data_IF_561760870106
#
_entry.id   IF_561760870106
#
_cell.length_a   1.000
_cell.length_b   1.000
_cell.length_c   1.000
_cell.angle_alpha   90.00
_cell.angle_beta   90.00
_cell.angle_gamma   90.00
#
_symmetry.space_group_name_H-M   'P 1'
#
loop_
_entity.id
_entity.type
_entity.pdbx_description
1 polymer ?
#
# COMPACT_ATOMS: atom_id res chain seq x y z
N UNK A 1 -6.64 -12.20 17.07
CA UNK A 1 -5.66 -12.23 17.07
C UNK A 1 -4.82 -11.81 17.89
N UNK A 2 -4.06 -12.77 18.68
CA UNK A 2 -3.59 -12.31 19.93
C UNK A 2 -2.40 -11.97 20.39
N UNK A 3 -2.46 -10.87 20.98
CA UNK A 3 -0.98 -9.56 20.72
C UNK A 3 -0.14 -9.25 19.64
N UNK A 4 -0.78 -8.71 18.82
CA UNK A 4 -0.07 -8.27 17.62
C UNK A 4 1.26 -7.35 18.01
N UNK A 5 2.40 -7.66 17.93
CA UNK A 5 3.93 -6.20 17.75
C UNK A 5 3.32 -5.02 17.24
N UNK A 6 3.60 -4.03 17.90
CA UNK A 6 3.40 -2.80 17.16
C UNK A 6 4.79 -2.44 16.27
N UNK A 7 3.79 -2.23 15.06
CA UNK A 7 4.79 -1.65 13.68
C UNK A 7 4.92 -0.38 13.80
N UNK A 8 5.60 0.70 14.06
CA UNK A 8 5.60 2.46 13.61
C UNK A 8 6.55 2.02 12.28
N UNK A 9 5.90 2.92 11.40
CA UNK A 9 6.39 3.00 10.26
C UNK A 9 6.64 4.58 9.90
N UNK A 10 8.03 4.42 9.62
CA UNK A 10 7.91 6.49 9.44
C UNK A 10 7.45 6.34 7.97
N UNK A 11 6.59 7.53 7.93
CA UNK A 11 5.98 7.78 6.09
C UNK A 11 7.05 9.55 5.77
N UNK A 12 7.28 9.23 6.49
CA UNK A 12 7.75 11.36 5.95
C UNK A 12 8.45 11.60 4.95
N UNK A 13 8.66 10.60 3.90
CA UNK A 13 9.92 10.37 3.21
C UNK A 13 9.23 9.47 1.57
N UNK A 14 7.71 8.60 1.78
CA UNK A 14 6.94 8.21 0.69
C UNK A 14 5.66 8.63 1.48
N UNK A 15 4.86 9.59 1.70
CA UNK A 15 3.57 10.07 2.04
C UNK A 15 2.56 9.28 1.38
N UNK A 16 3.14 9.51 0.17
CA UNK A 16 1.80 9.26 -1.09
C UNK A 16 1.71 8.06 -1.59
N UNK A 17 2.88 6.98 -1.02
CA UNK A 17 2.35 5.55 -1.34
C UNK A 17 1.84 5.53 0.30
N UNK A 18 2.29 5.77 1.14
CA UNK A 18 1.39 5.52 2.45
C UNK A 18 -0.29 5.86 2.44
N UNK A 19 -0.43 7.25 2.07
CA UNK A 19 -2.18 7.02 1.08
C UNK A 19 -2.24 6.02 0.69
N UNK A 20 -1.73 5.57 -0.12
CA UNK A 20 -2.18 4.45 -1.00
C UNK A 20 -2.59 3.47 -0.20
N UNK A 21 -1.70 2.73 0.39
CA UNK A 21 -1.36 1.97 1.29
C UNK A 21 -2.40 1.88 2.52
N UNK A 22 -3.19 3.19 3.06
CA UNK A 22 -4.35 3.79 4.09
C UNK A 22 -5.42 3.66 3.42
N UNK A 23 -5.57 3.35 2.25
CA UNK A 23 -6.85 3.97 1.47
C UNK A 23 -7.06 2.06 1.02
N UNK A 24 -6.39 1.22 0.64
CA UNK A 24 -6.31 0.01 0.74
C UNK A 24 -6.92 -0.55 1.90
N UNK A 25 -6.54 -0.55 3.39
CA UNK A 25 -6.86 -0.90 4.57
C UNK A 25 -7.95 -0.30 4.78
N UNK A 26 -8.35 0.88 4.88
CA UNK A 26 -9.67 1.53 5.02
C UNK A 26 -10.88 1.36 4.58
N UNK A 27 -10.69 1.10 3.02
CA UNK A 27 -11.49 1.35 1.82
C UNK A 27 -11.96 -0.50 1.21
N UNK A 28 -10.95 -1.14 1.31
CA UNK A 28 -11.22 -2.43 0.78
C UNK A 28 -10.54 -3.96 2.06
N UNK A 29 -10.31 -3.62 2.85
CA UNK A 29 -9.84 -4.29 4.18
C UNK A 29 -10.86 -3.81 5.70
N UNK A 30 -11.74 -2.65 5.23
CA UNK A 30 -12.54 -2.93 6.46
C UNK A 30 -11.95 -1.79 7.89
N UNK A 31 -10.83 -1.34 7.39
CA UNK A 31 -10.04 -0.73 8.81
C UNK A 31 -9.33 -1.52 9.08
N UNK A 32 -9.16 -2.89 8.88
CA UNK A 32 -7.76 -3.59 9.39
C UNK A 32 -6.67 -3.02 9.29
N UNK A 33 -5.33 -3.12 10.69
CA UNK A 33 -4.40 -2.69 10.81
C UNK A 33 -3.78 -3.93 11.29
N UNK A 34 -4.39 -4.78 11.27
CA UNK A 34 -3.44 -6.24 12.16
C UNK A 34 -2.87 -7.49 10.51
N UNK A 35 -1.93 -7.55 10.64
CA UNK A 35 -1.31 -8.33 9.69
C UNK A 35 0.01 -8.93 9.90
N UNK A 36 0.34 -9.98 9.46
CA UNK A 36 1.43 -11.32 9.46
C UNK A 36 2.36 -11.19 8.83
N UNK A 37 3.59 -10.60 8.97
CA UNK A 37 5.15 -11.01 8.13
C UNK A 37 4.58 -12.39 8.04
N UNK A 38 4.89 -12.45 6.13
CA UNK A 38 5.19 -13.54 5.28
C UNK A 38 6.39 -14.35 6.03
N UNK A 39 6.65 -15.02 5.30
CA UNK A 39 8.14 -16.19 5.11
C UNK A 39 8.76 -15.87 4.46
N UNK A 40 10.49 -16.04 4.59
CA UNK A 40 11.20 -15.16 4.28
C UNK A 40 11.30 -15.65 2.56
N UNK A 41 10.77 -16.53 1.80
CA UNK A 41 10.77 -16.73 0.08
C UNK A 41 9.41 -16.18 -0.04
N UNK A 42 7.94 -16.00 0.70
CA UNK A 42 6.96 -15.56 -0.32
C UNK A 42 7.20 -14.27 -1.04
N UNK A 43 8.02 -13.55 -1.08
CA UNK A 43 8.01 -11.91 -1.41
C UNK A 43 7.80 -12.22 -3.13
N UNK A 44 8.63 -12.95 -3.72
CA UNK A 44 8.78 -13.12 -4.88
C UNK A 44 7.42 -13.78 -5.79
N UNK A 45 6.97 -14.68 -5.18
CA UNK A 45 5.98 -15.32 -5.61
C UNK A 45 4.60 -14.29 -5.35
N UNK A 46 4.37 -13.64 -4.28
CA UNK A 46 3.23 -12.45 -4.24
C UNK A 46 3.16 -11.32 -4.90
N UNK A 47 4.80 -11.25 -5.34
CA UNK A 47 4.50 -10.28 -6.75
C UNK A 47 4.16 -10.51 -7.77
N UNK A 48 4.69 -12.02 -8.27
CA UNK A 48 3.94 -12.70 -9.32
C UNK A 48 2.48 -12.60 -9.67
N UNK A 49 1.69 -13.00 -7.83
CA UNK A 49 0.70 -13.56 -7.52
C UNK A 49 -0.30 -12.04 -7.54
N UNK A 50 0.25 -10.95 -7.18
CA UNK A 50 -0.26 -9.62 -7.51
C UNK A 50 -0.52 -8.84 -8.77
N UNK A 51 0.42 -9.05 -10.05
CA UNK A 51 1.02 -8.62 -11.08
C UNK A 51 1.93 -7.45 -10.93
N UNK A 52 2.14 -7.55 -10.07
CA UNK A 52 3.19 -6.37 -9.97
C UNK A 52 4.63 -6.40 -10.73
N UNK A 53 4.95 -7.82 -10.54
CA UNK A 53 6.08 -7.95 -11.51
C UNK A 53 6.22 -7.83 -12.78
N UNK A 54 4.73 -7.34 -13.71
CA UNK A 54 3.98 -7.48 -14.99
C UNK A 54 4.42 -5.74 -15.28
N UNK A 55 4.72 -4.91 -14.27
CA UNK A 55 5.52 -3.74 -14.37
C UNK A 55 3.72 -2.90 -15.15
N UNK A 56 2.60 -2.90 -14.41
CA UNK A 56 1.24 -2.85 -14.70
C UNK A 56 0.97 -1.22 -15.24
N UNK A 57 2.17 -0.12 -14.69
CA UNK A 57 2.15 0.99 -14.88
C UNK A 57 3.42 1.65 -15.57
N UNK A 58 4.10 0.03 -16.53
CA UNK A 58 4.70 0.88 -17.61
C UNK A 58 3.91 1.72 -18.54
N UNK A 59 4.44 2.64 -19.35
CA UNK A 59 3.90 3.22 -20.51
C UNK A 59 3.66 2.32 -21.82
N UNK A 60 4.43 1.21 -21.74
CA UNK A 60 4.05 -0.28 -23.04
C UNK A 60 3.54 -0.95 -22.48
N UNK A 61 2.40 -0.89 -21.34
CA UNK A 61 2.13 -1.83 -20.37
C UNK A 61 0.39 -1.31 -20.34
N UNK A 62 0.18 -0.06 -20.04
CA UNK A 62 -0.96 0.51 -20.03
C UNK A 62 -2.14 0.31 -20.83
N UNK A 63 -2.17 -0.39 -22.12
CA UNK A 63 -3.20 0.00 -22.71
C UNK A 63 -3.46 -1.64 -22.68
N UNK A 64 -2.73 -2.52 -22.22
CA UNK A 64 -2.66 -4.23 -22.70
C UNK A 64 -3.28 -4.54 -21.21
N UNK A 65 -3.15 -3.78 -20.08
CA UNK A 65 -3.25 -4.15 -18.59
C UNK A 65 -4.86 -3.25 -18.01
N UNK A 66 -5.42 -2.24 -19.05
CA UNK A 66 -6.09 -1.37 -18.95
C UNK A 66 -5.90 -0.98 -17.42
N UNK A 67 -4.58 -0.10 -17.38
CA UNK A 67 -4.17 0.38 -16.00
C UNK A 67 -3.56 2.17 -16.48
N UNK A 68 -3.37 2.83 -15.57
CA UNK A 68 -3.02 4.27 -16.07
C UNK A 68 -2.09 4.39 -14.92
N UNK A 69 -1.13 5.73 -14.97
CA UNK A 69 -0.29 6.59 -14.31
C UNK A 69 -1.19 7.64 -13.83
N UNK A 70 -0.59 8.35 -12.52
CA UNK A 70 -1.12 9.18 -11.55
C UNK A 70 -0.25 10.69 -12.68
N UNK A 71 1.14 10.42 -12.88
CA UNK A 71 1.87 11.06 -14.01
C UNK A 71 2.91 10.31 -14.50
N UNK A 72 3.90 11.21 -15.53
CA UNK A 72 4.91 9.83 -16.30
C UNK A 72 6.08 9.22 -15.02
N UNK A 73 6.01 9.99 -14.08
CA UNK A 73 6.80 9.20 -13.35
C UNK A 73 6.27 7.95 -12.21
N UNK A 74 5.12 7.86 -12.03
CA UNK A 74 4.33 6.85 -11.21
C UNK A 74 4.13 5.35 -12.40
N UNK A 75 5.21 5.22 -12.33
CA UNK A 75 5.65 3.54 -13.26
C UNK A 75 5.79 2.37 -11.98
N UNK A 76 5.92 2.71 -11.12
CA UNK A 76 5.99 1.54 -10.03
C UNK A 76 4.28 0.60 -9.49
N UNK A 77 4.45 -0.17 -9.41
CA UNK A 77 3.52 -1.06 -8.94
C UNK A 77 3.30 -0.97 -7.23
N UNK A 78 3.17 0.05 -6.67
CA UNK A 78 2.97 -0.14 -5.14
C UNK A 78 1.51 -1.09 -4.62
N UNK A 79 1.76 -2.22 -3.60
CA UNK A 79 0.90 -3.52 -3.61
C UNK A 79 0.82 -3.13 -1.97
N UNK A 80 -0.84 -3.25 -2.01
CA UNK A 80 -1.61 -3.59 -0.27
C UNK A 80 -2.17 -4.86 -0.64
N UNK A 81 -2.07 -6.38 0.42
CA UNK A 81 -0.95 -5.69 1.75
C UNK A 81 0.59 -6.08 0.90
N UNK A 82 0.98 -5.51 1.38
CA UNK A 82 2.43 -5.79 0.99
C UNK A 82 3.07 -7.11 0.72
N UNK A 83 3.60 -7.58 -0.58
CA UNK A 83 4.64 -9.12 -0.58
C UNK A 83 4.98 -9.92 0.35
N UNK A 84 5.55 -8.54 1.28
CA UNK A 84 5.81 -9.45 3.11
C UNK A 84 5.24 -9.72 3.38
N UNK A 85 3.69 -9.47 3.46
CA UNK A 85 2.90 -9.96 4.42
C UNK A 85 2.19 -11.84 3.66
N UNK A 86 1.36 -12.45 4.93
CA UNK A 86 0.79 -13.38 4.38
C UNK A 86 -0.12 -13.25 3.36
N UNK A 87 -0.51 -12.26 3.74
CA UNK A 87 -2.24 -12.14 2.70
C UNK A 87 -1.89 -11.22 1.46
N UNK A 88 -0.31 -10.99 1.30
CA UNK A 88 0.46 -10.40 -0.11
C UNK A 88 0.23 -11.05 -1.26
N UNK A 89 0.04 -10.21 -2.30
CA UNK A 89 -0.08 -11.32 -4.16
C UNK A 89 -1.26 -11.32 -4.35
N UNK A 90 -2.14 -12.63 -4.24
CA UNK A 90 -3.40 -12.40 -4.97
C UNK A 90 -4.50 -11.77 -4.29
N UNK A 91 -5.05 -10.89 -4.93
CA UNK A 91 -5.83 -10.10 -4.65
C UNK A 91 -5.26 -8.42 -3.92
N UNK A 92 -4.25 -8.16 -3.78
CA UNK A 92 -3.56 -6.84 -3.52
C UNK A 92 -3.94 -6.18 -4.57
N UNK A 93 -4.27 -5.05 -3.77
CA UNK A 93 -4.74 -3.59 -4.74
C UNK A 93 -3.33 -3.06 -4.98
N UNK A 94 -3.08 -2.81 -6.65
CA UNK A 94 -1.75 -1.95 -6.69
C UNK A 94 -2.03 -0.80 -7.40
N UNK A 95 -1.08 0.39 -6.79
CA UNK A 95 -1.30 1.83 -7.21
C UNK A 95 -0.47 2.32 -7.95
N UNK A 96 -0.21 3.05 -8.88
CA UNK A 96 0.94 4.01 -9.54
C UNK A 96 1.82 4.41 -9.07
N UNK A 97 2.72 4.28 -8.62
CA UNK A 97 3.90 4.84 -7.49
C UNK A 97 5.10 5.34 -8.17
N UNK A 98 5.85 6.23 -7.66
CA UNK A 98 7.11 6.36 -7.99
C UNK A 98 7.96 5.51 -7.73
N UNK A 99 9.17 5.25 -8.16
CA UNK A 99 10.42 4.15 -7.85
C UNK A 99 11.50 5.14 -6.80
N UNK A 100 10.99 6.05 -6.30
CA UNK A 100 11.67 6.84 -5.66
C UNK A 100 10.96 6.61 -4.03
N UNK A 101 10.17 6.70 -3.86
CA UNK A 101 8.94 6.43 -3.02
C UNK A 101 9.07 4.89 -2.45
N UNK A 102 8.52 4.17 -3.54
CA UNK A 102 8.52 2.84 -3.05
C UNK A 102 9.91 2.02 -2.60
N UNK A 103 11.20 3.19 -3.33
CA UNK A 103 12.48 2.49 -2.16
C UNK A 103 12.51 3.05 -1.16
N UNK A 104 12.10 3.82 -0.86
CA UNK A 104 11.73 4.80 0.55
C UNK A 104 10.67 3.83 1.34
N UNK A 105 10.18 3.73 1.03
CA UNK A 105 8.66 2.70 1.81
C UNK A 105 9.45 1.17 2.06
N UNK A 106 9.96 0.22 1.26
CA UNK A 106 10.82 -0.53 1.23
C UNK A 106 11.87 -0.59 2.50
N UNK A 107 12.56 0.74 2.24
CA UNK A 107 13.68 0.35 3.44
C UNK A 107 13.52 0.92 4.44
N UNK A 108 12.31 1.62 4.70
CA UNK A 108 11.10 2.02 5.94
C UNK A 108 11.20 1.27 6.93
N UNK A 109 9.68 0.15 5.92
CA UNK A 109 9.30 -1.02 6.37
C UNK A 109 10.25 -1.66 6.46
N UNK A 110 11.58 -2.46 5.73
CA UNK A 110 11.98 -3.30 6.78
C UNK A 110 13.31 -2.66 7.82
N UNK A 111 13.27 -1.74 7.99
CA UNK A 111 13.43 -0.87 9.28
C UNK A 111 12.96 -0.83 10.43
N UNK A 112 11.45 -0.51 10.03
CA UNK A 112 10.44 -1.15 11.40
C UNK A 112 10.22 -2.13 11.84
N UNK A 113 10.67 -3.46 10.95
CA UNK A 113 10.25 -4.67 11.32
C UNK A 113 11.25 -5.06 12.13
N UNK A 114 12.74 -4.78 12.01
CA UNK A 114 13.58 -4.56 13.19
C UNK A 114 13.68 -3.74 14.04
N UNK A 115 13.24 -3.07 13.86
CA UNK A 115 13.25 -1.87 14.94
C UNK A 115 12.19 -2.75 15.57
N UNK A 116 11.14 -2.72 15.51
CA UNK A 116 9.90 -3.91 16.45
C UNK A 116 9.82 -5.08 16.86
N UNK A 117 11.39 -5.94 16.06
CA UNK A 117 11.32 -6.80 16.67
C UNK A 117 10.15 -8.12 15.91
N UNK A 118 9.68 -7.49 14.82
CA UNK A 118 8.74 -8.31 14.43
C UNK A 118 9.07 -9.29 12.97
N UNK A 119 9.68 -10.90 13.75
CA UNK A 119 9.95 -11.64 13.13
C UNK A 119 8.85 -12.44 11.93
N UNK A 120 9.23 -13.29 10.75
CA UNK A 120 8.89 -13.74 9.70
C UNK A 120 7.39 -14.91 10.55
N UNK A 121 6.48 -15.11 10.19
CA UNK A 121 5.10 -15.33 10.70
C UNK A 121 4.58 -14.89 12.02
N UNK A 122 5.12 -13.88 12.49
CA UNK A 122 4.73 -13.02 13.40
C UNK A 122 3.17 -11.78 13.04
N UNK A 123 2.60 -11.69 13.93
CA UNK A 123 1.33 -10.30 13.63
C UNK A 123 1.79 -9.29 13.88
N UNK A 124 1.63 -8.34 13.27
CA UNK A 124 2.08 -6.97 13.91
C UNK A 124 0.82 -5.73 13.86
N UNK A 125 0.38 -4.78 13.83
CA UNK A 125 -0.20 -3.82 14.02
C UNK A 125 0.52 -2.16 13.17
N UNK A 126 0.40 -1.91 12.03
CA UNK A 126 0.97 -0.76 11.25
C UNK A 126 0.42 0.63 12.50
N UNK A 127 1.35 0.78 12.03
CA UNK A 127 0.91 2.60 12.34
C UNK A 127 1.98 3.55 11.49
N UNK A 128 1.27 4.42 11.16
CA UNK A 128 1.69 4.91 10.09
C UNK A 128 2.02 6.74 10.72
N UNK A 129 3.62 6.57 11.03
CA UNK A 129 3.85 8.21 11.49
C UNK A 129 5.18 8.66 10.85
N UNK A 130 4.91 10.18 11.12
CA UNK A 130 4.60 10.64 11.97
C UNK A 130 2.93 11.39 11.62
N UNK A 131 2.25 11.75 12.71
CA UNK A 131 0.93 12.10 12.64
C UNK A 131 0.91 13.28 11.21
N UNK A 132 1.41 13.71 11.58
CA UNK A 132 1.30 15.27 10.27
C UNK A 132 1.94 15.18 8.75
N UNK A 133 2.69 13.33 8.87
CA UNK A 133 2.84 13.07 7.72
C UNK A 133 1.82 12.28 6.96
N UNK A 134 0.75 12.23 7.49
CA UNK A 134 -0.75 11.60 7.14
C UNK A 134 -1.39 12.40 6.22
N UNK A 135 -2.23 11.54 5.31
CA UNK A 135 -2.95 12.64 4.54
C UNK A 135 -4.47 12.04 4.71
N UNK A 136 -5.62 11.93 4.02
CA UNK A 136 -6.55 12.29 4.23
C UNK A 136 -7.23 10.52 4.62
N UNK A 137 -6.86 9.62 3.89
CA UNK A 137 -7.10 8.10 4.09
C UNK A 137 -6.27 7.36 5.34
N UNK A 138 -5.01 7.71 5.64
CA UNK A 138 -4.17 7.88 6.68
C UNK A 138 -4.68 8.45 7.91
N UNK A 139 -4.85 9.46 8.12
CA UNK A 139 -5.91 10.40 9.16
C UNK A 139 -7.00 9.61 9.64
N UNK A 140 -7.58 9.35 8.51
CA UNK A 140 -8.78 8.80 8.84
C UNK A 140 -8.84 7.53 9.29
N UNK A 141 -7.99 6.82 8.69
CA UNK A 141 -7.48 5.08 9.26
C UNK A 141 -7.19 4.88 10.68
N UNK A 142 -6.30 5.82 11.25
CA UNK A 142 -5.91 6.61 12.40
C UNK A 142 -6.65 6.54 13.36
N UNK A 143 -8.21 6.94 13.05
CA UNK A 143 -9.44 7.39 13.90
C UNK A 143 -9.55 6.31 14.82
N UNK A 144 -10.26 6.35 16.15
CA UNK A 144 -11.39 5.64 17.16
C UNK A 144 -12.93 5.91 16.92
N UNK A 145 -13.18 4.87 16.42
CA UNK A 145 -13.50 4.08 15.34
C UNK A 145 -12.52 4.82 13.96
N UNK A 146 -11.94 3.85 12.81
CA UNK A 146 -11.77 4.37 11.54
C UNK A 146 -13.01 5.31 10.95
N UNK A 147 -12.49 6.42 10.15
CA UNK A 147 -13.65 7.21 9.70
C UNK A 147 -13.65 6.54 7.99
N UNK A 148 -14.24 5.61 7.89
CA UNK A 148 -14.76 4.77 6.84
C UNK A 148 -15.63 5.80 5.15
N UNK A 149 -16.33 6.90 5.98
CA UNK A 149 -16.87 7.99 4.81
C UNK A 149 -16.05 8.28 3.82
N UNK A 150 -14.87 8.61 4.01
CA UNK A 150 -13.82 9.09 2.87
C UNK A 150 -14.02 8.26 2.07
N UNK A 151 -13.86 6.84 2.09
CA UNK A 151 -14.00 5.56 0.77
C UNK A 151 -15.24 6.05 0.02
N UNK A 152 -16.35 6.95 0.66
CA UNK A 152 -17.35 6.41 -0.31
C UNK A 152 -17.63 8.47 -0.61
N UNK A 153 -16.90 9.50 -0.38
CA UNK A 153 -16.40 10.37 -0.47
C UNK A 153 -15.31 10.77 -1.99
N UNK A 154 -14.46 9.72 -1.73
CA UNK A 154 -13.32 9.25 -2.66
C UNK A 154 -12.91 11.03 -2.47
N UNK A 155 -12.43 11.59 -2.13
CA UNK A 155 -11.92 13.06 -2.41
C UNK A 155 -10.59 13.12 -2.97
N UNK A 156 -10.37 14.02 -3.47
CA UNK A 156 -9.27 14.73 -4.43
C UNK A 156 -8.60 15.31 -3.24
N UNK A 157 -7.19 14.79 -4.43
CA UNK A 157 -5.96 15.50 -2.96
C UNK A 157 -4.97 15.53 -4.04
N UNK A 158 -3.48 15.88 -3.76
CA UNK A 158 -2.60 15.98 -4.34
C UNK A 158 -1.20 15.09 -3.86
N UNK A 159 -1.18 14.04 -4.94
CA UNK A 159 -0.03 12.68 -4.48
C UNK A 159 0.98 13.05 -6.09
N UNK A 160 1.88 12.84 -5.30
CA UNK A 160 3.19 12.88 -6.56
C UNK A 160 3.13 14.03 -7.16
N UNK A 161 3.19 15.16 -6.80
CA UNK A 161 3.01 16.14 -7.20
C UNK A 161 1.96 16.35 -8.31
N UNK A 162 0.76 15.58 -8.33
CA UNK A 162 -0.40 15.97 -9.43
C UNK A 162 -1.62 16.25 -8.63
N UNK A 163 -2.29 17.19 -8.95
CA UNK A 163 -3.28 17.71 -8.14
C UNK A 163 -4.58 16.89 -8.27
N UNK A 164 -5.71 16.21 -7.96
CA UNK A 164 -6.77 16.46 -8.47
C UNK A 164 -6.89 15.10 -8.54
N UNK A 165 -6.06 14.09 -7.65
CA UNK A 165 -5.84 12.75 -7.56
C UNK A 165 -6.96 12.00 -6.68
N UNK A 166 -8.23 11.33 -7.34
CA UNK A 166 -9.00 10.52 -6.70
C UNK A 166 -8.35 9.05 -6.70
N UNK A 167 -7.62 8.45 -5.58
CA UNK A 167 -7.59 7.04 -5.34
C UNK A 167 -8.06 5.75 -5.51
N UNK A 168 -9.38 6.15 -5.97
CA UNK A 168 -10.40 4.62 -6.31
C UNK A 168 -9.98 4.65 -7.82
N UNK A 169 -9.59 5.61 -8.46
CA UNK A 169 -9.80 5.38 -10.30
C UNK A 169 -8.15 4.98 -10.47
N UNK A 170 -7.51 4.46 -9.19
CA UNK A 170 -5.89 3.99 -9.76
C UNK A 170 -6.01 2.63 -9.02
N UNK A 171 -7.27 2.25 -8.13
CA UNK A 171 -6.89 0.82 -7.35
C UNK A 171 -6.98 0.02 -8.43
N UNK A 172 -6.10 -0.77 -8.64
CA UNK A 172 -6.23 -2.09 -9.96
C UNK A 172 -6.11 -3.68 -9.32
N UNK A 173 -6.52 -4.58 -9.49
CA UNK A 173 -6.51 -5.71 -9.12
C UNK A 173 -6.07 -6.71 -10.41
N UNK A 174 -5.20 -7.47 -10.20
CA UNK A 174 -5.31 -7.94 -11.54
C UNK A 174 -6.25 -9.33 -11.46
N UNK A 175 -7.32 -9.11 -12.30
CA UNK A 175 -7.79 -9.98 -12.95
C UNK A 175 -7.50 -11.61 -13.72
N UNK A 176 -7.23 -12.45 -13.06
CA UNK A 176 -6.79 -13.88 -13.74
C UNK A 176 -7.71 -13.87 -14.96
N UNK A 177 -7.68 -13.94 -16.21
CA UNK A 177 -8.21 -14.67 -17.26
C UNK A 177 -8.77 -16.33 -16.61
N UNK A 178 -10.07 -16.74 -16.68
CA UNK A 178 -10.08 -18.41 -16.62
C UNK A 178 -9.99 -18.87 -17.48
#
# INVERSE_FOLDING_TARGET
KDNPKELSVDISTWRDIAEEDCRAMLCERGGERVWQRGYRNSKRKHRQDSGANFTPFHQNELSRRGTEQINVDTISAEEFPWATMVKGGENAVLFPATEDQQTQQGSSVSASYKASNVDYGEWFRITMNPPEARGRYCAALHQNPPDRRVCDEDPEQELFGTKGVRLSHWAWVLVKAG
#
